data_IF_377305246400
#
_entry.id   IF_377305246400
#
_cell.length_a   1.000
_cell.length_b   1.000
_cell.length_c   1.000
_cell.angle_alpha   90.00
_cell.angle_beta   90.00
_cell.angle_gamma   90.00
#
_symmetry.space_group_name_H-M   'P 1'
#
loop_
_entity.id
_entity.type
_entity.pdbx_description
1 polymer ?
#
# COMPACT_ATOMS: atom_id res chain seq x y z
N UNK A 1 8.60 26.76 -4.23
CA UNK A 1 9.03 26.21 -3.19
C UNK A 1 7.00 25.84 -2.19
N UNK A 2 6.39 25.83 -3.47
CA UNK A 2 4.99 24.98 -3.44
C UNK A 2 4.61 23.82 -3.71
N UNK A 3 5.47 23.06 -4.69
CA UNK A 3 4.72 21.72 -5.06
C UNK A 3 5.08 20.38 -3.55
N UNK A 4 6.52 21.17 -2.59
CA UNK A 4 6.48 20.33 -1.53
C UNK A 4 5.13 20.43 -0.45
N UNK A 5 5.03 21.49 -0.31
CA UNK A 5 3.63 21.57 0.43
C UNK A 5 2.81 20.90 -0.52
N UNK A 6 2.26 20.59 -1.31
CA UNK A 6 1.34 20.02 -1.67
C UNK A 6 1.33 18.44 -1.95
N UNK A 7 2.33 18.11 -2.32
CA UNK A 7 2.77 16.70 -2.05
C UNK A 7 2.79 16.14 -0.61
N UNK A 8 3.48 17.49 0.33
CA UNK A 8 3.08 16.61 2.11
C UNK A 8 1.45 16.88 1.87
N UNK A 9 0.77 17.44 1.73
CA UNK A 9 -0.76 17.41 2.17
C UNK A 9 -1.22 16.39 1.48
N UNK A 10 -0.66 15.82 0.59
CA UNK A 10 -1.55 14.88 -0.09
C UNK A 10 -1.48 13.89 0.74
N UNK A 11 0.13 13.40 1.36
CA UNK A 11 0.53 12.59 2.29
C UNK A 11 -0.27 12.36 3.55
N UNK A 12 -0.77 14.04 4.25
CA UNK A 12 -1.84 13.40 5.19
C UNK A 12 -3.14 13.13 5.15
N UNK A 13 -3.37 12.98 3.64
CA UNK A 13 -4.91 12.21 3.07
C UNK A 13 -4.71 10.92 3.96
N UNK A 14 -3.36 10.34 3.32
CA UNK A 14 -2.92 8.69 3.92
C UNK A 14 -3.45 8.80 5.35
N UNK A 15 -2.30 9.55 6.02
CA UNK A 15 -2.84 9.36 7.74
C UNK A 15 -4.11 9.44 8.11
N UNK A 16 -4.88 10.49 7.35
CA UNK A 16 -6.50 10.53 7.89
C UNK A 16 -6.80 9.24 7.76
N UNK A 17 -7.35 8.56 6.43
CA UNK A 17 -7.61 7.36 6.32
C UNK A 17 -6.67 6.14 7.37
N UNK A 18 -6.19 5.88 7.41
CA UNK A 18 -5.11 5.06 8.76
C UNK A 18 -5.76 5.87 9.85
N UNK A 19 -5.79 7.34 10.31
CA UNK A 19 -6.56 7.53 11.50
C UNK A 19 -8.18 7.15 11.66
N UNK A 20 -8.93 7.17 10.51
CA UNK A 20 -10.02 6.98 10.45
C UNK A 20 -10.38 5.28 10.59
N UNK A 21 -9.48 4.33 9.94
CA UNK A 21 -9.48 2.91 10.35
C UNK A 21 -9.35 2.79 11.46
N UNK A 22 -8.63 3.81 12.55
CA UNK A 22 -8.81 3.40 14.00
C UNK A 22 -9.34 3.37 14.63
N UNK A 23 -10.42 4.83 14.86
CA UNK A 23 -11.59 5.34 15.09
C UNK A 23 -12.56 4.56 14.72
N UNK A 24 -12.27 4.14 13.45
CA UNK A 24 -13.84 2.95 13.51
C UNK A 24 -14.16 1.71 13.82
N UNK A 25 -12.92 1.32 14.73
CA UNK A 25 -12.41 -0.14 15.13
C UNK A 25 -11.95 -0.78 13.49
N UNK A 26 -11.87 -0.40 12.72
CA UNK A 26 -11.83 -1.17 11.47
C UNK A 26 -9.97 -1.63 10.79
N UNK A 27 -9.30 -2.24 12.51
CA UNK A 27 -8.33 -2.50 12.15
C UNK A 27 -7.68 -3.83 11.59
N UNK A 28 -8.86 -4.50 11.45
CA UNK A 28 -8.50 -5.80 10.30
C UNK A 28 -8.52 -5.37 9.22
N UNK A 29 -9.19 -4.25 8.92
CA UNK A 29 -8.87 -3.87 6.86
C UNK A 29 -7.41 -3.43 6.88
N UNK A 30 -6.80 -2.94 8.17
CA UNK A 30 -4.98 -2.70 7.50
C UNK A 30 -4.21 -4.06 7.22
N UNK A 31 -4.77 -5.24 7.53
CA UNK A 31 -3.67 -6.44 6.99
C UNK A 31 -4.67 -6.67 5.34
N UNK A 32 -5.48 -6.08 5.09
CA UNK A 32 -6.14 -6.52 3.41
C UNK A 32 -5.29 -5.28 2.73
N UNK A 33 -5.53 -4.03 3.25
CA UNK A 33 -4.58 -2.97 2.39
C UNK A 33 -3.22 -3.62 2.58
N UNK A 34 -2.64 -4.12 3.34
CA UNK A 34 -1.14 -4.44 2.98
C UNK A 34 -0.92 -5.91 2.18
N UNK A 35 -2.10 -6.85 2.32
CA UNK A 35 -2.18 -7.85 1.26
C UNK A 35 -1.93 -6.92 -0.39
N UNK A 36 -3.16 -6.45 -0.75
CA UNK A 36 -3.65 -5.90 -1.79
C UNK A 36 -2.04 -4.96 -2.25
N UNK A 37 -1.48 -3.92 -1.34
CA UNK A 37 -0.35 -3.38 -1.98
C UNK A 37 1.15 -4.29 -2.21
N UNK A 38 0.80 -5.73 -1.22
CA UNK A 38 1.89 -6.47 -1.59
C UNK A 38 1.67 -7.27 -3.17
N UNK A 39 0.39 -7.71 -3.32
CA UNK A 39 0.13 -7.92 -4.83
C UNK A 39 0.27 -7.05 -5.60
N UNK A 40 0.06 -5.60 -5.17
CA UNK A 40 0.37 -4.73 -6.26
C UNK A 40 2.11 -4.42 -6.60
N UNK A 41 2.75 -4.26 -5.63
CA UNK A 41 4.21 -4.61 -5.78
C UNK A 41 4.87 -5.85 -6.39
N UNK A 42 4.44 -7.17 -6.32
CA UNK A 42 4.23 -8.22 -6.53
C UNK A 42 4.21 -8.40 -8.14
N UNK A 43 3.36 -7.51 -8.64
CA UNK A 43 3.06 -7.09 -10.06
C UNK A 43 3.72 -6.68 -11.09
N UNK A 44 4.44 -5.30 -9.74
CA UNK A 44 5.23 -4.35 -10.56
C UNK A 44 6.66 -5.23 -10.64
N UNK A 45 6.83 -6.13 -9.86
CA UNK A 45 8.24 -6.33 -9.94
C UNK A 45 8.20 -7.95 -10.39
N UNK A 46 7.05 -8.51 -10.98
CA UNK A 46 6.87 -9.64 -11.32
C UNK A 46 7.89 -10.06 -13.06
N UNK A 47 8.55 -8.93 -13.57
CA UNK A 47 9.48 -8.86 -14.36
C UNK A 47 10.80 -9.47 -14.26
N UNK A 48 11.09 -9.09 -12.68
CA UNK A 48 12.38 -9.34 -11.89
C UNK A 48 12.58 -11.18 -11.58
N UNK A 49 13.64 -11.49 -12.48
CA UNK A 49 14.24 -12.69 -12.47
C UNK A 49 14.12 -13.80 -10.97
N UNK A 50 14.42 -12.53 -10.12
CA UNK A 50 14.55 -13.31 -8.52
C UNK A 50 13.13 -13.49 -8.08
N UNK A 51 11.98 -12.20 -8.36
CA UNK A 51 10.43 -12.37 -7.93
C UNK A 51 9.86 -13.75 -8.70
N UNK A 52 10.29 -13.74 -9.84
CA UNK A 52 8.85 -14.65 -10.50
C UNK A 52 8.95 -16.13 -9.95
N UNK A 53 9.77 -16.31 -9.38
CA UNK A 53 9.60 -17.73 -8.63
C UNK A 53 8.48 -17.75 -7.33
N UNK A 54 8.08 -16.32 -6.90
CA UNK A 54 7.29 -16.05 -5.85
C UNK A 54 5.80 -16.11 -6.30
N UNK A 55 5.97 -15.45 -7.60
CA UNK A 55 4.47 -14.95 -8.57
C UNK A 55 4.04 -16.75 -9.13
N UNK A 56 4.90 -17.45 -9.39
CA UNK A 56 4.39 -18.52 -9.62
C UNK A 56 3.80 -19.46 -9.10
N UNK A 57 4.54 -19.21 -7.23
CA UNK A 57 4.05 -19.79 -6.16
C UNK A 57 2.72 -19.78 -5.66
N UNK A 58 1.96 -18.62 -6.51
CA UNK A 58 0.98 -18.23 -5.73
C UNK A 58 -0.32 -18.27 -6.55
N UNK A 59 -0.16 -18.88 -7.59
CA UNK A 59 -1.21 -19.08 -9.28
C UNK A 59 -0.91 -20.29 -9.64
#
# INVERSE_FOLDING_TARGET
MGRVREAVRRLGVVGELLAFLWRERLWWMIPILLAVLAVGALVLFSSSPVVAPFVYTLF
#
